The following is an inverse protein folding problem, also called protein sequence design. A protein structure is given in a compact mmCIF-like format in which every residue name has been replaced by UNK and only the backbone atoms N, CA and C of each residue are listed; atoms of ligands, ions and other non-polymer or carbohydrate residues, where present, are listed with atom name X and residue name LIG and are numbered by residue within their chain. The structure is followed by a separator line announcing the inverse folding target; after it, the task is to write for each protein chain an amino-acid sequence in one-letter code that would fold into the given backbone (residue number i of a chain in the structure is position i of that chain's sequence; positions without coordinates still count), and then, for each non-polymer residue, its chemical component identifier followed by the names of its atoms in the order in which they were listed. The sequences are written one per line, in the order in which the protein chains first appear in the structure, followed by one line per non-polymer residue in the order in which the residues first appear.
data_IF_006126956582
#
_entry.id   IF_006126956582
#
_cell.length_a   1.000
_cell.length_b   1.000
_cell.length_c   1.000
_cell.angle_alpha   90.00
_cell.angle_beta   90.00
_cell.angle_gamma   90.00
#
_symmetry.space_group_name_H-M   'P 1'
#
loop_
_entity.id
_entity.type
_entity.pdbx_description
1 polymer ?
#
# COMPACT_ATOMS: atom_id res chain seq x y z
N UNK A 1 18.34 -27.96 7.43
CA UNK A 1 17.36 -27.19 6.68
C UNK A 1 17.62 -25.71 7.80
N UNK A 2 18.19 -24.92 7.22
CA UNK A 2 18.39 -23.65 7.79
C UNK A 2 16.77 -22.79 8.04
N UNK A 3 16.85 -22.44 9.23
CA UNK A 3 15.74 -21.51 10.15
C UNK A 3 16.32 -20.22 9.64
N UNK A 4 15.29 -19.32 9.33
CA UNK A 4 15.74 -17.57 9.24
C UNK A 4 14.39 -17.04 9.66
N UNK A 5 14.89 -16.62 11.15
CA UNK A 5 14.06 -15.79 11.84
C UNK A 5 14.66 -13.94 11.69
N UNK A 6 13.37 -13.59 11.29
CA UNK A 6 13.32 -12.13 11.16
C UNK A 6 12.72 -10.85 11.78
N UNK A 7 13.59 -10.02 12.58
CA UNK A 7 12.41 -8.78 13.40
C UNK A 7 11.88 -8.07 12.50
N UNK A 8 10.60 -7.59 12.19
CA UNK A 8 10.10 -6.77 11.61
C UNK A 8 9.59 -5.52 12.73
N UNK A 9 9.16 -4.25 12.55
CA UNK A 9 8.98 -3.07 13.15
C UNK A 9 8.20 -2.26 12.06
N UNK A 10 6.99 -1.83 12.34
CA UNK A 10 6.21 -1.13 11.72
C UNK A 10 5.96 0.17 12.41
N UNK A 11 5.92 1.16 10.78
CA UNK A 11 6.56 2.26 11.36
C UNK A 11 5.34 3.10 10.97
N UNK A 12 4.64 3.32 10.95
CA UNK A 12 3.70 4.69 10.44
C UNK A 12 4.06 5.75 9.38
N UNK A 13 3.35 5.93 7.84
CA UNK A 13 4.33 6.37 6.86
C UNK A 13 4.43 7.53 6.92
N UNK A 14 3.89 8.91 8.23
CA UNK A 14 4.05 9.89 8.39
C UNK A 14 5.16 10.42 9.70
N UNK A 15 5.65 9.21 10.02
CA UNK A 15 6.22 9.39 10.71
C UNK A 15 8.11 8.93 10.07
N UNK A 16 7.89 8.02 9.42
CA UNK A 16 9.36 7.70 8.27
C UNK A 16 8.49 6.87 6.97
N UNK A 17 9.27 7.42 6.04
CA UNK A 17 9.52 6.43 4.66
C UNK A 17 10.38 5.60 4.28
N UNK A 18 10.34 4.30 3.98
CA UNK A 18 10.85 3.44 3.62
C UNK A 18 12.37 3.86 2.59
N UNK A 19 13.45 3.77 2.16
CA UNK A 19 14.25 3.66 1.58
C UNK A 19 13.95 3.45 -0.22
N UNK A 20 13.84 4.39 -1.08
CA UNK A 20 13.41 4.03 -2.89
C UNK A 20 14.33 2.69 -3.10
N UNK A 21 12.82 1.90 -3.64
CA UNK A 21 12.96 0.39 -4.79
C UNK A 21 12.69 -0.47 -3.64
N UNK A 22 12.60 -0.50 -2.66
CA UNK A 22 12.76 -1.67 -1.59
C UNK A 22 11.10 -2.06 -2.03
N UNK A 23 10.75 -3.59 -1.57
CA UNK A 23 10.01 -4.07 -1.13
C UNK A 23 9.24 -3.87 0.54
N UNK A 24 8.28 -3.27 0.58
CA UNK A 24 7.59 -3.55 2.10
C UNK A 24 6.27 -4.22 2.03
N UNK A 25 6.35 -4.70 3.46
CA UNK A 25 4.83 -4.77 3.55
C UNK A 25 4.12 -3.48 4.15
N UNK A 26 3.02 -3.35 3.15
CA UNK A 26 2.02 -2.12 3.81
C UNK A 26 0.87 -2.53 3.93
N UNK A 27 0.68 -2.16 5.46
CA UNK A 27 -0.81 -2.61 5.51
C UNK A 27 -1.56 -0.91 5.63
N UNK A 28 -2.96 -1.21 4.80
CA UNK A 28 -4.20 -0.33 4.11
C UNK A 28 -5.63 -0.75 5.04
N UNK A 29 -6.01 0.58 5.10
CA UNK A 29 -7.26 0.48 5.16
C UNK A 29 -8.04 0.63 3.85
N UNK A 30 -9.15 -0.16 3.76
CA UNK A 30 -10.03 0.48 2.47
C UNK A 30 -11.78 0.00 3.42
N UNK A 31 -12.93 0.04 2.85
CA UNK A 31 -14.18 -0.15 3.06
C UNK A 31 -15.03 -0.76 1.49
N UNK A 32 -15.41 -2.16 2.42
CA UNK A 32 -15.99 -3.05 1.27
C UNK A 32 -16.97 -1.82 0.20
N UNK A 33 -17.39 -2.38 -1.11
CA UNK A 33 -18.13 -1.41 -1.69
C UNK A 33 -19.78 -1.78 -0.89
N UNK A 34 -20.35 -0.52 -1.38
CA UNK A 34 -21.52 -0.62 -0.73
C UNK A 34 -22.57 -0.98 -2.19
N UNK A 35 -23.19 -2.09 -2.61
CA UNK A 35 -23.84 -2.47 -3.25
C UNK A 35 -25.09 -3.62 -2.82
N UNK A 36 -26.08 -3.65 -3.54
CA UNK A 36 -27.24 -4.04 -3.39
C UNK A 36 -27.40 -5.77 -2.86
N UNK A 37 -26.58 -6.24 -3.74
CA UNK A 37 -26.64 -7.55 -4.25
C UNK A 37 -25.62 -9.14 -3.24
N UNK A 38 -25.54 -9.06 -1.61
CA UNK A 38 -25.48 -9.90 -0.41
C UNK A 38 -26.18 -9.40 0.30
N UNK A 39 -27.27 -9.98 0.66
CA UNK A 39 -27.45 -9.60 2.01
C UNK A 39 -27.09 -10.02 3.41
N UNK A 40 -25.43 -11.13 3.35
CA UNK A 40 -24.87 -11.14 3.63
C UNK A 40 -23.39 -10.37 4.07
N UNK A 41 -23.24 -9.31 3.18
CA UNK A 41 -21.69 -8.87 3.17
C UNK A 41 -21.69 -7.49 4.09
N UNK A 42 -20.79 -7.18 4.51
CA UNK A 42 -20.06 -6.58 5.24
C UNK A 42 -20.22 -4.89 4.78
N UNK A 43 -21.29 -4.80 4.25
CA UNK A 43 -21.38 -3.62 3.10
C UNK A 43 -20.64 -2.16 4.25
N UNK A 44 -19.81 -1.66 3.60
CA UNK A 44 -19.57 -0.54 4.13
C UNK A 44 -18.45 -0.55 5.33
N UNK A 45 -17.99 -2.21 5.87
CA UNK A 45 -17.11 -2.71 6.98
C UNK A 45 -16.06 -2.06 6.72
N UNK A 46 -15.12 -1.62 7.42
CA UNK A 46 -13.58 -0.91 7.60
C UNK A 46 -13.14 -2.43 7.69
N UNK A 47 -12.24 -3.04 6.65
CA UNK A 47 -11.00 -3.97 6.49
C UNK A 47 -9.92 -3.30 6.45
N UNK A 48 -8.73 -4.16 7.05
CA UNK A 48 -6.88 -4.18 7.19
C UNK A 48 -6.91 -4.97 6.15
N UNK A 49 -5.77 -4.47 5.24
CA UNK A 49 -4.82 -5.95 4.50
C UNK A 49 -3.55 -5.19 4.84
N UNK A 50 -2.99 -6.44 4.86
CA UNK A 50 -1.29 -6.32 4.36
C UNK A 50 -1.33 -7.13 2.92
N UNK A 51 -0.22 -5.70 1.84
CA UNK A 51 0.02 -5.85 0.61
C UNK A 51 1.55 -5.67 0.83
N UNK A 52 1.89 -6.70 -0.22
CA UNK A 52 3.00 -6.32 -0.66
C UNK A 52 3.34 -5.39 -1.56
N UNK A 53 4.36 -3.95 -1.40
CA UNK A 53 4.29 -2.78 -2.59
C UNK A 53 5.89 -2.80 -2.69
N UNK A 54 6.64 -1.82 -3.47
CA UNK A 54 7.52 -1.01 -3.38
C UNK A 54 7.37 0.21 -3.52
N UNK A 55 8.21 1.12 -2.57
CA UNK A 55 8.37 2.34 -2.00
C UNK A 55 9.04 3.25 -3.48
N UNK A 56 8.70 3.99 -3.65
CA UNK A 56 9.41 4.98 -4.78
C UNK A 56 9.17 6.61 -3.78
N UNK A 57 10.07 7.17 -4.84
CA UNK A 57 10.10 8.67 -4.22
C UNK A 57 9.50 9.29 -5.41
N UNK A 58 9.40 8.96 -6.68
CA UNK A 58 8.88 9.14 -7.67
C UNK A 58 8.27 8.70 -8.62
N UNK A 59 7.09 8.45 -9.03
CA UNK A 59 6.53 7.34 -9.72
C UNK A 59 6.06 8.53 -10.83
N UNK A 60 6.46 8.26 -12.22
CA UNK A 60 6.44 8.63 -13.55
C UNK A 60 4.60 8.12 -14.31
N UNK A 61 4.57 9.22 -15.65
CA UNK A 61 3.81 8.45 -16.32
C UNK A 61 4.68 7.40 -17.49
N UNK A 62 3.88 7.12 -18.41
CA UNK A 62 3.97 6.75 -19.64
C UNK A 62 5.21 7.66 -20.67
N UNK A 63 5.07 8.34 -19.98
CA UNK A 63 5.96 9.79 -21.42
C UNK A 63 7.08 10.30 -20.24
N UNK A 64 7.35 9.68 -19.07
CA UNK A 64 8.41 10.39 -18.10
C UNK A 64 8.18 11.16 -16.90
N UNK A 65 6.89 12.35 -17.07
CA UNK A 65 6.39 12.96 -16.40
C UNK A 65 6.04 12.63 -15.14
N UNK A 66 6.47 13.23 -13.80
CA UNK A 66 6.03 12.66 -12.08
C UNK A 66 4.97 13.01 -12.25
N UNK A 67 4.12 12.28 -11.85
CA UNK A 67 2.67 12.42 -11.65
C UNK A 67 2.40 11.90 -10.09
N UNK A 68 3.37 11.18 -9.28
CA UNK A 68 3.26 11.20 -7.86
C UNK A 68 4.28 11.53 -7.49
N UNK A 69 4.50 11.90 -5.59
CA UNK A 69 5.78 11.52 -5.18
C UNK A 69 5.84 10.68 -3.96
N UNK A 70 6.60 10.32 -3.26
CA UNK A 70 6.36 9.38 -2.14
C UNK A 70 5.39 8.23 -2.02
N UNK A 71 5.33 7.51 -2.95
CA UNK A 71 4.18 6.82 -3.11
C UNK A 71 4.41 5.00 -2.85
N UNK A 72 3.48 4.19 -3.04
CA UNK A 72 3.72 2.97 -2.65
C UNK A 72 2.95 2.31 -4.36
N UNK A 73 3.56 1.04 -4.32
CA UNK A 73 3.25 0.53 -6.17
C UNK A 73 3.08 -0.82 -6.08
N UNK A 74 1.94 -1.84 -5.77
CA UNK A 74 1.85 -2.84 -6.07
C UNK A 74 1.88 -3.32 -7.31
N UNK A 75 1.99 -5.06 -7.20
CA UNK A 75 2.31 -5.68 -8.76
C UNK A 75 1.14 -5.47 -9.41
N UNK A 76 -0.26 -4.77 -9.30
CA UNK A 76 -1.24 -4.66 -10.16
C UNK A 76 -1.79 -2.94 -10.53
N UNK A 77 -0.13 -2.45 -10.53
CA UNK A 77 0.46 -0.95 -10.74
C UNK A 77 -0.97 0.06 -10.13
N UNK A 78 -1.33 -0.31 -9.02
CA UNK A 78 -1.89 0.43 -8.09
C UNK A 78 -1.26 1.15 -7.41
N UNK A 79 -0.84 2.75 -7.57
CA UNK A 79 0.13 3.99 -6.81
C UNK A 79 -1.26 4.13 -5.41
N UNK A 80 -0.39 4.28 -4.34
CA UNK A 80 -0.75 4.60 -3.23
C UNK A 80 -0.03 5.65 -2.26
N UNK A 81 -0.89 6.61 -1.52
CA UNK A 81 0.27 7.70 -0.89
C UNK A 81 0.04 7.67 -0.15
N UNK A 82 1.34 7.74 0.91
CA UNK A 82 1.67 8.16 2.08
C UNK A 82 0.47 8.52 3.18
N UNK A 83 0.09 9.57 2.48
CA UNK A 83 -0.83 10.29 2.84
C UNK A 83 -1.82 11.00 2.05
N UNK A 84 -3.21 11.32 2.32
CA UNK A 84 -4.21 12.24 1.36
C UNK A 84 -3.28 13.59 1.20
N UNK A 85 -3.10 14.31 -0.11
CA UNK A 85 -2.88 15.30 -0.03
C UNK A 85 -3.52 16.57 0.45
#
# INVERSE_FOLDING_TARGET
MASFTTTVTWVDVREGLPRHGIPVAVAVTGRHPAGDSDPGAALGEEFWLVRTMYYTNEHRDEDGAVVARNCFVDSDQVIRYASSP
#
